data_IF_996964369653
#
_entry.id   IF_996964369653
#
_cell.length_a   1.000
_cell.length_b   1.000
_cell.length_c   1.000
_cell.angle_alpha   90.00
_cell.angle_beta   90.00
_cell.angle_gamma   90.00
#
_symmetry.space_group_name_H-M   'P 1'
#
loop_
_entity.id
_entity.type
_entity.pdbx_description
1 polymer ?
#
# COMPACT_ATOMS: atom_id res chain seq x y z
N UNK A 1 -8.60 -9.63 3.91
CA UNK A 1 -7.06 -9.33 3.31
C UNK A 1 -6.66 -8.39 3.30
N UNK A 2 -5.60 -8.35 3.82
CA UNK A 2 -4.28 -7.27 4.85
C UNK A 2 -3.83 -6.58 3.30
N UNK A 3 -4.11 -5.59 2.95
CA UNK A 3 -3.11 -4.80 1.71
C UNK A 3 -3.63 -3.44 1.90
N UNK A 4 -2.09 -2.70 2.07
CA UNK A 4 -2.29 -1.13 2.36
C UNK A 4 -0.85 -0.97 3.29
N UNK A 5 -1.00 0.31 3.75
CA UNK A 5 0.03 0.51 4.12
C UNK A 5 0.11 0.78 5.64
N UNK A 6 1.23 0.65 6.65
CA UNK A 6 0.96 0.45 7.98
C UNK A 6 1.67 0.77 8.40
N UNK A 7 1.58 1.84 9.86
CA UNK A 7 3.07 1.88 11.36
C UNK A 7 2.27 1.23 12.09
N UNK A 8 4.14 0.92 12.77
CA UNK A 8 4.08 0.69 13.91
C UNK A 8 4.06 2.07 14.61
N UNK A 9 3.25 2.41 15.88
CA UNK A 9 3.35 3.06 16.73
C UNK A 9 3.15 3.10 18.24
N UNK A 10 3.91 3.09 19.42
CA UNK A 10 4.24 2.97 20.73
C UNK A 10 3.77 1.80 20.92
N UNK A 11 4.47 0.93 19.48
CA UNK A 11 4.12 -1.03 20.05
C UNK A 11 3.10 -1.57 19.66
N UNK A 12 1.63 -1.04 19.26
CA UNK A 12 0.93 -0.97 18.20
C UNK A 12 0.68 -0.91 16.83
N UNK A 13 0.19 -1.78 15.87
CA UNK A 13 0.33 -1.47 14.36
C UNK A 13 -1.13 -0.64 13.82
N UNK A 14 -1.16 0.13 13.21
CA UNK A 14 -1.85 0.66 12.87
C UNK A 14 -1.93 0.58 11.19
N UNK A 15 -3.36 0.83 10.15
CA UNK A 15 -3.35 1.12 9.12
C UNK A 15 -2.76 2.69 9.01
N UNK A 16 -2.32 2.90 7.71
CA UNK A 16 -2.15 4.53 7.82
C UNK A 16 -2.86 5.49 5.85
N UNK A 17 -3.05 6.13 5.81
CA UNK A 17 -3.06 7.26 5.02
C UNK A 17 -1.72 8.34 4.64
N UNK A 18 -1.66 8.43 3.64
CA UNK A 18 -0.71 9.53 2.95
C UNK A 18 -1.76 11.16 3.29
N UNK A 19 -1.26 11.82 4.09
CA UNK A 19 -1.45 13.43 4.02
C UNK A 19 0.01 14.18 3.94
N UNK A 20 -0.32 15.26 3.26
CA UNK A 20 0.78 16.28 3.05
C UNK A 20 1.23 16.55 4.26
N UNK A 21 0.76 16.27 5.59
CA UNK A 21 1.38 17.03 7.15
C UNK A 21 1.84 16.10 7.45
N UNK A 22 1.82 14.61 7.41
CA UNK A 22 2.45 13.59 7.76
C UNK A 22 1.72 12.46 7.79
N UNK A 23 2.49 11.30 8.67
CA UNK A 23 1.57 9.72 8.78
C UNK A 23 0.47 9.97 9.26
N UNK A 24 -1.00 9.96 8.61
CA UNK A 24 -2.21 9.42 9.30
C UNK A 24 -2.58 8.35 9.79
N UNK A 25 -2.08 7.72 11.31
CA UNK A 25 -2.58 6.33 11.61
C UNK A 25 -4.10 6.88 11.18
N UNK A 26 -4.39 5.40 11.18
CA UNK A 26 -6.02 4.67 11.32
C UNK A 26 -6.82 3.68 12.19
N UNK A 27 -7.65 4.53 13.27
CA UNK A 27 -8.13 3.50 13.75
C UNK A 27 -9.88 3.06 13.89
N UNK A 28 -10.07 2.05 14.21
CA UNK A 28 -11.69 1.39 14.69
C UNK A 28 -12.24 1.72 15.85
N UNK A 29 -11.17 2.05 16.87
CA UNK A 29 -11.63 1.54 18.25
C UNK A 29 -11.48 3.46 19.02
N UNK A 30 -12.69 3.32 19.77
CA UNK A 30 -12.85 5.03 20.28
C UNK A 30 -11.69 4.73 21.80
N UNK A 31 -10.98 3.64 22.41
CA UNK A 31 -9.98 3.40 23.10
C UNK A 31 -8.95 3.72 22.66
N UNK A 32 -8.55 4.04 21.51
CA UNK A 32 -7.29 4.34 21.19
C UNK A 32 -6.79 5.62 21.27
N UNK A 33 -8.20 6.68 21.32
CA UNK A 33 -7.90 7.94 21.79
C UNK A 33 -7.47 8.45 23.28
N UNK A 34 -7.87 7.10 24.37
CA UNK A 34 -6.79 7.83 25.49
C UNK A 34 -5.09 7.64 25.75
N UNK A 35 -5.25 5.79 24.97
CA UNK A 35 -3.90 4.92 24.82
C UNK A 35 -2.93 6.10 24.10
N UNK A 36 -3.49 6.36 22.93
CA UNK A 36 -2.05 6.54 21.86
C UNK A 36 -2.51 8.05 21.30
N UNK A 37 -3.83 8.89 21.86
CA UNK A 37 -3.54 10.49 21.50
C UNK A 37 -4.21 10.32 20.40
N UNK A 38 -5.48 9.51 19.60
CA UNK A 38 -6.28 9.91 18.59
C UNK A 38 -7.31 10.89 18.72
N UNK A 39 -7.91 11.38 17.99
CA UNK A 39 -8.79 12.35 17.91
C UNK A 39 -10.05 11.66 16.73
N UNK A 40 -11.49 11.71 17.39
CA UNK A 40 -12.67 11.20 16.96
C UNK A 40 -12.53 12.11 15.37
N UNK A 41 -13.06 11.18 14.28
CA UNK A 41 -13.28 11.88 12.97
C UNK A 41 -14.69 11.56 12.67
N UNK A 42 -14.96 11.82 11.27
CA UNK A 42 -16.43 11.23 10.91
C UNK A 42 -16.13 10.30 10.20
N UNK A 43 -16.76 9.06 10.75
CA UNK A 43 -16.52 7.75 10.39
C UNK A 43 -16.29 7.20 8.66
N UNK A 44 -15.39 6.17 8.32
CA UNK A 44 -15.75 6.06 7.08
C UNK A 44 -14.84 4.72 6.45
N UNK A 45 -15.67 4.25 5.29
CA UNK A 45 -14.76 2.84 4.88
C UNK A 45 -13.23 2.75 4.76
N UNK A 46 -12.47 2.37 5.08
CA UNK A 46 -11.41 2.09 4.34
C UNK A 46 -11.42 0.34 3.43
N UNK A 47 -10.61 0.58 2.11
CA UNK A 47 -10.83 -0.37 1.33
C UNK A 47 -9.51 -1.33 1.73
N UNK A 48 -9.61 -3.03 2.22
CA UNK A 48 -8.64 -3.54 2.88
C UNK A 48 -8.41 -3.15 4.27
N UNK A 49 -9.50 -2.20 4.89
CA UNK A 49 -9.61 -2.09 6.56
C UNK A 49 -11.03 -2.14 6.84
N UNK A 50 -11.01 -1.95 8.31
CA UNK A 50 -12.07 -1.85 8.67
C UNK A 50 -13.27 -0.40 8.70
N UNK A 51 -14.04 0.09 9.56
CA UNK A 51 -14.44 1.05 9.41
C UNK A 51 -13.96 2.14 10.48
N UNK A 52 -13.08 3.38 10.06
CA UNK A 52 -12.39 4.32 11.41
C UNK A 52 -13.36 4.78 11.71
N UNK A 53 -12.73 5.33 12.89
CA UNK A 53 -13.65 6.21 13.45
C UNK A 53 -13.03 7.33 14.20
N UNK A 54 -11.33 7.35 14.49
CA UNK A 54 -10.73 8.07 15.28
C UNK A 54 -9.23 8.19 14.25
N UNK A 55 -8.49 9.27 14.07
CA UNK A 55 -7.37 9.46 13.28
C UNK A 55 -6.37 10.01 14.33
N UNK A 56 -4.65 10.29 13.86
CA UNK A 56 -3.83 10.29 14.45
C UNK A 56 -2.85 11.17 13.54
N UNK A 57 -2.55 12.15 13.41
CA UNK A 57 -1.21 12.71 12.66
C UNK A 57 0.18 12.50 13.49
N UNK A 58 0.62 11.63 13.46
CA UNK A 58 2.25 11.76 13.61
C UNK A 58 3.46 11.84 12.47
N UNK A 59 4.64 12.13 13.02
CA UNK A 59 5.82 12.17 12.09
C UNK A 59 6.04 10.84 11.76
N UNK A 60 7.08 10.66 10.89
CA UNK A 60 7.73 9.36 10.58
C UNK A 60 8.63 9.32 11.68
N UNK A 61 9.17 10.09 12.49
CA UNK A 61 10.25 9.93 13.49
C UNK A 61 9.67 9.30 14.59
N UNK A 62 8.15 9.34 14.97
CA UNK A 62 7.55 8.92 15.95
C UNK A 62 6.94 7.26 15.85
N UNK A 63 7.44 6.64 14.43
CA UNK A 63 6.69 5.70 14.29
C UNK A 63 8.10 4.49 14.44
N UNK A 64 7.93 3.30 15.06
CA UNK A 64 8.86 2.12 14.79
C UNK A 64 9.65 1.63 14.07
N UNK A 65 8.01 1.23 12.92
CA UNK A 65 7.97 0.60 11.72
C UNK A 65 7.01 1.17 10.68
N UNK A 66 7.63 1.39 9.25
CA UNK A 66 6.69 1.79 8.08
C UNK A 66 6.74 0.80 7.24
N UNK A 67 6.05 0.28 6.64
CA UNK A 67 5.67 -1.07 5.73
C UNK A 67 4.68 -0.56 5.11
N UNK A 68 4.92 -1.36 3.79
CA UNK A 68 3.35 -1.56 2.80
C UNK A 68 3.67 -3.48 3.06
N UNK A 69 2.36 -3.47 2.60
CA UNK A 69 1.96 -5.16 2.15
C UNK A 69 1.40 -5.06 0.76
N UNK A 70 1.36 -5.34 0.06
CA UNK A 70 1.02 -5.79 -1.37
C UNK A 70 1.49 -6.43 -2.20
N UNK A 71 0.25 -6.89 -3.13
CA UNK A 71 -0.64 -8.03 -3.56
C UNK A 71 1.00 -8.03 -4.64
N UNK A 72 1.09 -9.62 -4.95
CA UNK A 72 1.61 -9.67 -6.16
C UNK A 72 1.07 -11.28 -6.84
N UNK A 73 1.28 -11.29 -7.95
CA UNK A 73 1.23 -12.33 -8.51
C UNK A 73 2.33 -12.93 -9.58
N UNK A 74 2.57 -14.03 -10.23
CA UNK A 74 3.44 -14.63 -11.09
C UNK A 74 2.48 -14.84 -12.43
N UNK A 75 3.01 -14.12 -13.22
CA UNK A 75 2.20 -14.09 -14.73
C UNK A 75 3.25 -14.61 -15.70
N UNK A 76 3.05 -15.56 -16.61
CA UNK A 76 4.44 -16.01 -17.62
C UNK A 76 5.62 -15.90 -16.96
N UNK A 77 6.08 -16.26 -15.55
CA UNK A 77 7.24 -16.19 -15.22
C UNK A 77 7.78 -15.42 -14.23
N UNK A 78 6.92 -14.21 -14.50
CA UNK A 78 7.14 -12.91 -13.96
C UNK A 78 6.75 -12.24 -12.48
N UNK A 79 7.16 -11.71 -11.59
CA UNK A 79 6.32 -11.22 -10.45
C UNK A 79 5.84 -9.90 -10.68
N UNK A 80 4.52 -9.84 -10.86
CA UNK A 80 3.83 -8.16 -11.04
C UNK A 80 3.27 -8.36 -9.82
N UNK A 81 2.62 -6.72 -9.51
CA UNK A 81 2.02 -5.67 -8.46
C UNK A 81 0.32 -6.04 -8.80
N UNK A 82 -0.26 -6.41 -8.35
CA UNK A 82 -1.29 -7.01 -8.46
C UNK A 82 -2.57 -5.92 -7.76
N UNK A 83 -3.62 -5.64 -8.57
CA UNK A 83 -4.77 -4.47 -8.07
C UNK A 83 -5.84 -5.47 -8.16
N UNK A 84 -6.71 -5.27 -7.56
CA UNK A 84 -8.31 -6.08 -7.43
C UNK A 84 -8.59 -6.67 -6.22
N UNK A 85 -9.41 -7.81 -6.83
CA UNK A 85 -10.42 -7.48 -7.59
C UNK A 85 -11.26 -6.90 -8.16
N UNK A 86 -11.33 -6.16 -9.57
CA UNK A 86 -12.35 -6.06 -9.87
C UNK A 86 -14.03 -6.38 -9.66
N UNK A 87 -14.77 -5.86 -10.00
CA UNK A 87 -16.83 -6.66 -9.64
C UNK A 87 -16.78 -7.08 -11.04
N UNK A 88 -15.92 -7.80 -12.05
CA UNK A 88 -15.99 -8.33 -13.21
C UNK A 88 -15.07 -10.01 -12.63
N UNK A 89 -14.34 -10.25 -11.41
CA UNK A 89 -13.42 -11.10 -10.95
C UNK A 89 -12.15 -10.89 -11.62
N UNK A 90 -11.87 -9.80 -12.18
CA UNK A 90 -10.79 -9.33 -13.22
C UNK A 90 -9.78 -9.11 -11.82
N UNK A 91 -8.35 -9.14 -11.99
CA UNK A 91 -6.72 -8.49 -11.44
C UNK A 91 -6.21 -7.93 -12.45
N UNK A 92 -5.64 -6.54 -12.01
CA UNK A 92 -4.82 -5.56 -13.02
C UNK A 92 -3.43 -6.54 -12.02
N UNK A 93 -2.38 -6.78 -13.19
CA UNK A 93 -1.17 -7.26 -12.57
C UNK A 93 -0.49 -5.98 -13.94
N UNK A 94 0.82 -5.64 -12.76
CA UNK A 94 1.79 -4.42 -13.50
C UNK A 94 2.72 -4.48 -13.21
N UNK A 95 3.72 -3.97 -14.09
CA UNK A 95 5.21 -4.10 -13.88
C UNK A 95 5.61 -2.82 -14.29
N UNK A 96 6.54 -2.10 -13.22
CA UNK A 96 7.71 -0.86 -13.67
C UNK A 96 8.31 -1.46 -14.80
N UNK A 97 8.80 -0.36 -15.32
CA UNK A 97 10.14 -0.36 -16.54
C UNK A 97 11.27 -0.51 -15.95
N UNK A 98 11.73 -1.87 -16.64
CA UNK A 98 12.97 -2.35 -16.09
C UNK A 98 12.33 -4.40 -15.07
N UNK A 99 10.73 -3.63 -14.90
CA UNK A 99 10.79 -5.43 -13.95
C UNK A 99 10.77 -6.63 -15.10
N UNK A 100 10.49 -6.12 -16.38
CA UNK A 100 10.20 -6.97 -17.78
C UNK A 100 10.40 -6.10 -19.04
N UNK A 101 11.35 -6.63 -20.36
CA UNK A 101 11.32 -6.55 -21.06
C UNK A 101 10.31 -5.70 -22.10
N UNK A 102 10.46 -4.91 -22.58
CA UNK A 102 9.44 -4.07 -23.25
C UNK A 102 8.77 -5.11 -24.49
N UNK A 103 9.40 -5.73 -24.85
CA UNK A 103 9.01 -6.31 -26.02
C UNK A 103 8.14 -7.68 -25.50
N UNK A 104 8.80 -7.94 -24.32
CA UNK A 104 7.91 -9.67 -23.45
C UNK A 104 6.19 -8.26 -23.05
N UNK A 105 6.60 -7.37 -22.74
CA UNK A 105 5.25 -6.83 -22.71
C UNK A 105 4.16 -6.36 -23.36
N UNK A 106 5.26 -6.40 -24.83
CA UNK A 106 3.87 -5.74 -26.13
C UNK A 106 3.23 -7.65 -26.36
N UNK A 107 4.92 -8.64 -26.18
CA UNK A 107 4.20 -9.67 -26.27
C UNK A 107 3.12 -10.44 -25.53
N UNK A 108 2.99 -10.19 -24.01
CA UNK A 108 1.95 -10.42 -23.64
C UNK A 108 0.77 -9.78 -23.71
N UNK A 109 0.83 -8.81 -24.62
CA UNK A 109 -0.40 -8.06 -24.63
C UNK A 109 -0.94 -7.12 -23.80
N UNK A 110 0.01 -6.06 -23.32
CA UNK A 110 -0.04 -5.35 -22.02
C UNK A 110 0.09 -4.21 -22.87
N UNK A 111 -0.81 -3.40 -21.91
CA UNK A 111 -0.58 -1.85 -22.17
C UNK A 111 0.55 -1.22 -21.55
N UNK A 112 0.93 -0.35 -22.27
CA UNK A 112 2.27 0.43 -21.85
C UNK A 112 1.74 2.25 -21.64
N UNK A 113 2.10 2.16 -20.25
CA UNK A 113 1.60 3.37 -19.56
C UNK A 113 3.03 4.10 -19.49
N UNK A 114 2.62 5.26 -19.00
CA UNK A 114 4.01 5.96 -18.27
C UNK A 114 4.83 5.76 -17.17
N UNK A 115 6.02 4.77 -17.11
CA UNK A 115 6.30 3.84 -15.95
C UNK A 115 6.13 2.54 -16.03
N UNK A 116 5.02 2.15 -16.33
CA UNK A 116 4.25 0.78 -16.01
C UNK A 116 3.83 0.22 -17.16
N UNK A 117 3.66 -1.17 -17.18
CA UNK A 117 3.29 -2.12 -17.97
C UNK A 117 2.17 -2.45 -17.61
N UNK A 118 0.83 -2.31 -17.82
CA UNK A 118 -0.74 -3.41 -16.84
C UNK A 118 -1.27 -4.05 -17.99
N UNK A 119 -1.51 -5.33 -17.56
CA UNK A 119 -2.80 -5.98 -17.98
C UNK A 119 -3.90 -6.55 -16.87
N UNK A 120 -5.49 -6.46 -17.77
CA UNK A 120 -6.15 -7.22 -16.78
C UNK A 120 -6.56 -8.61 -17.07
N UNK A 121 -6.49 -9.54 -15.92
CA UNK A 121 -6.19 -11.27 -16.20
C UNK A 121 -7.56 -11.55 -15.62
N UNK A 122 -8.13 -12.98 -15.46
CA UNK A 122 -8.69 -13.29 -14.97
C UNK A 122 -8.30 -13.92 -13.62
N UNK A 123 -9.30 -13.44 -11.97
CA UNK A 123 -8.51 -13.85 -11.01
C UNK A 123 -8.07 -15.10 -11.04
N UNK A 124 -9.17 -16.02 -11.15
CA UNK A 124 -8.52 -17.58 -11.30
C UNK A 124 -7.25 -18.06 -12.76
N UNK A 125 -6.67 -17.14 -13.34
CA UNK A 125 -5.64 -17.33 -14.17
C UNK A 125 -4.11 -17.44 -13.19
N UNK A 126 -4.40 -17.16 -12.21
CA UNK A 126 -3.19 -16.55 -11.32
C UNK A 126 -2.95 -16.59 -9.33
N UNK A 127 -2.45 -16.95 -9.26
CA UNK A 127 -2.19 -16.78 -7.85
C UNK A 127 -1.40 -16.01 -7.14
N UNK A 128 -2.43 -15.07 -6.48
CA UNK A 128 -2.33 -14.27 -5.45
C UNK A 128 -1.30 -14.59 -4.03
N UNK A 129 -0.46 -13.61 -3.96
CA UNK A 129 0.21 -13.60 -2.49
C UNK A 129 1.06 -12.10 -2.56
N UNK A 130 1.40 -11.78 -1.04
CA UNK A 130 1.45 -10.68 -0.55
C UNK A 130 2.87 -10.65 0.32
N UNK A 131 3.17 -9.94 -0.17
CA UNK A 131 4.54 -9.16 0.32
C UNK A 131 4.62 -8.48 1.64
N UNK A 132 5.58 -7.93 2.54
CA UNK A 132 5.91 -6.76 3.19
C UNK A 132 7.08 -6.26 2.28
N UNK A 133 6.76 -4.69 2.31
CA UNK A 133 8.20 -4.17 1.62
C UNK A 133 8.49 -3.02 3.21
N UNK A 134 9.18 -3.38 3.43
CA UNK A 134 9.67 -2.36 4.68
C UNK A 134 10.44 -0.89 4.15
N UNK A 135 9.83 0.38 5.06
CA UNK A 135 10.72 1.64 3.99
C UNK A 135 11.44 1.69 5.43
N UNK A 136 13.13 2.13 4.83
CA UNK A 136 13.92 2.80 5.73
C UNK A 136 13.45 3.92 6.18
N UNK A 137 12.84 4.30 7.07
CA UNK A 137 12.66 5.63 7.92
C UNK A 137 13.63 6.87 7.61
N UNK A 138 14.84 6.07 7.61
CA UNK A 138 15.68 7.71 8.03
C UNK A 138 16.60 7.99 6.62
N UNK A 139 16.43 6.91 5.39
CA UNK A 139 16.56 7.67 4.10
C UNK A 139 15.43 8.32 4.15
N UNK A 140 14.18 8.23 3.98
CA UNK A 140 12.73 8.62 3.44
C UNK A 140 13.02 10.13 4.53
N UNK A 141 13.54 10.63 5.89
CA UNK A 141 13.47 11.86 6.36
C UNK A 141 14.75 12.32 5.67
N UNK A 142 16.16 12.10 5.53
CA UNK A 142 17.34 12.46 4.68
C UNK A 142 16.90 13.21 3.71
N UNK A 143 15.72 12.58 2.94
CA UNK A 143 15.70 12.57 1.66
C UNK A 143 14.58 14.14 1.50
N UNK A 144 13.72 14.12 2.61
CA UNK A 144 13.22 15.61 2.95
C UNK A 144 13.59 16.99 3.28
N UNK A 145 15.05 16.76 4.04
CA UNK A 145 15.59 17.85 4.64
C UNK A 145 17.05 17.81 3.28
N UNK A 146 16.82 17.39 2.44
CA UNK A 146 17.97 17.79 1.08
C UNK A 146 16.69 18.78 0.50
N UNK A 147 15.32 18.41 0.19
CA UNK A 147 14.41 19.00 -1.20
C UNK A 147 14.27 20.58 -0.16
N UNK A 148 14.22 21.11 1.09
CA UNK A 148 14.29 22.03 1.51
C UNK A 148 15.16 23.33 1.22
#
# INVERSE_FOLDING_TARGET
MRYGVFAKYKGKEFATADDCAGIVLLSGYISDIEEYGFKVCEPFDLMGFKRVVCVKVVNLSEVDEYYLIRAYAYYEGYKGRVRGPNKNNMVSISYLWGDIPREEAIRLGMEVGHGEYVKEIPLDEVDIFYEREDYDIKEIMQQDEEKK
#
